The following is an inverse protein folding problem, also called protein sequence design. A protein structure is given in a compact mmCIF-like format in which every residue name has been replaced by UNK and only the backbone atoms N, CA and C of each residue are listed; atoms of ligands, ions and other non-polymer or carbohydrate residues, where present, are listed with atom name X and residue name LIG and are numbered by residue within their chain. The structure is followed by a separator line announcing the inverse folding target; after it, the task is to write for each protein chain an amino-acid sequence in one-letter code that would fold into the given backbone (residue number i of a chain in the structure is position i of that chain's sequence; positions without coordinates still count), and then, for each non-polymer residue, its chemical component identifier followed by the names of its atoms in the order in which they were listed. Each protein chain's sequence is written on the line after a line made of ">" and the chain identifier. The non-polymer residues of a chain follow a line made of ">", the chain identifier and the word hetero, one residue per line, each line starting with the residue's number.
data_IF_257010491027
#
_entry.id   IF_257010491027
#
_cell.length_a   1.000
_cell.length_b   1.000
_cell.length_c   1.000
_cell.angle_alpha   90.00
_cell.angle_beta   90.00
_cell.angle_gamma   90.00
#
_symmetry.space_group_name_H-M   'P 1'
#
loop_
_entity.id
_entity.type
_entity.pdbx_description
1 polymer ?
#
# COMPACT_ATOMS: atom_id res chain seq x y z
N UNK A 1 -9.44 4.28 -2.98
CA UNK A 1 -10.92 4.41 -3.21
C UNK A 1 -11.38 5.54 -4.00
N UNK A 2 -11.13 6.57 -3.62
CA UNK A 2 -11.12 7.98 -4.73
C UNK A 2 -10.98 7.61 -6.53
N UNK A 3 -9.68 7.11 -6.46
CA UNK A 3 -9.33 6.46 -7.58
C UNK A 3 -10.59 5.53 -8.50
N UNK A 4 -10.29 4.92 -7.35
CA UNK A 4 -11.52 3.82 -7.71
C UNK A 4 -12.85 3.71 -8.27
N UNK A 5 -13.55 4.87 -7.56
CA UNK A 5 -14.65 5.01 -7.81
C UNK A 5 -14.94 6.32 -9.13
N UNK A 6 -13.52 7.00 -9.51
CA UNK A 6 -13.98 7.70 -10.25
C UNK A 6 -13.41 6.85 -11.72
N UNK A 7 -12.59 5.72 -11.75
CA UNK A 7 -12.20 4.36 -12.74
C UNK A 7 -13.68 3.83 -12.98
N UNK A 8 -14.19 3.74 -12.09
CA UNK A 8 -16.06 3.12 -12.55
C UNK A 8 -16.99 3.77 -12.90
N UNK A 9 -17.03 5.13 -13.66
CA UNK A 9 -17.45 5.86 -13.94
C UNK A 9 -17.45 5.47 -15.79
N UNK A 10 -18.50 5.35 -16.92
CA UNK A 10 -18.66 5.04 -17.64
C UNK A 10 -17.70 6.16 -18.98
N UNK A 11 -18.06 7.01 -18.76
CA UNK A 11 -16.50 7.99 -19.28
C UNK A 11 -15.25 7.94 -18.88
N UNK A 12 -14.78 6.71 -18.01
CA UNK A 12 -13.43 6.26 -18.04
C UNK A 12 -13.49 4.68 -18.11
N UNK A 13 -14.28 4.17 -19.29
CA UNK A 13 -14.11 2.87 -19.56
C UNK A 13 -14.90 1.79 -18.34
N UNK A 14 -15.49 2.01 -16.86
CA UNK A 14 -16.10 1.19 -15.90
C UNK A 14 -16.81 0.92 -16.52
N UNK A 15 -17.71 -0.14 -15.06
CA UNK A 15 -18.92 -0.74 -15.63
C UNK A 15 -20.10 0.53 -15.11
N UNK A 16 -19.90 1.45 -15.11
CA UNK A 16 -21.03 2.44 -14.64
C UNK A 16 -21.48 2.32 -13.10
N UNK A 17 -20.97 1.71 -12.09
CA UNK A 17 -21.25 1.43 -11.01
C UNK A 17 -21.35 2.83 -9.95
N UNK A 18 -21.82 3.12 -9.22
CA UNK A 18 -21.97 3.91 -8.06
C UNK A 18 -21.75 3.62 -6.89
N UNK A 19 -20.64 3.58 -6.10
CA UNK A 19 -19.87 2.76 -4.93
C UNK A 19 -21.12 2.75 -3.92
N UNK A 20 -21.66 3.54 -3.32
CA UNK A 20 -22.85 3.20 -2.55
C UNK A 20 -23.87 3.00 -2.89
N UNK A 21 -24.61 2.55 -3.94
CA UNK A 21 -25.81 2.00 -4.27
C UNK A 21 -26.41 3.48 -4.46
N UNK A 22 -27.83 3.50 -4.23
CA UNK A 22 -29.51 4.06 -4.09
C UNK A 22 -30.34 3.34 -3.55
N UNK A 23 -31.23 3.35 -3.15
CA UNK A 23 -32.76 2.91 -2.52
C UNK A 23 -33.05 2.08 -3.67
N UNK A 24 -33.14 0.78 -3.78
CA UNK A 24 -33.57 -0.23 -4.90
C UNK A 24 -32.64 -0.94 -5.59
N UNK A 25 -31.15 -0.16 -5.40
CA UNK A 25 -29.99 -0.68 -6.48
C UNK A 25 -29.00 -0.61 -5.48
N UNK A 26 -28.56 -1.96 -5.77
CA UNK A 26 -27.40 -2.72 -4.48
C UNK A 26 -26.07 -1.76 -4.78
N UNK A 27 -25.27 -1.32 -3.45
CA UNK A 27 -23.91 -1.09 -3.42
C UNK A 27 -23.04 -1.98 -4.00
N UNK A 28 -21.76 -1.25 -4.65
CA UNK A 28 -20.78 -1.53 -5.60
C UNK A 28 -19.95 -2.41 -4.15
N UNK A 29 -19.11 -3.24 -4.96
CA UNK A 29 -18.64 -4.51 -4.18
C UNK A 29 -16.83 -4.10 -4.29
N UNK A 30 -16.55 -3.38 -3.07
CA UNK A 30 -15.23 -3.29 -2.70
C UNK A 30 -14.23 -4.54 -1.76
N UNK A 31 -13.73 -5.25 -2.89
CA UNK A 31 -12.44 -6.39 -2.05
C UNK A 31 -11.13 -5.79 -1.99
N UNK A 32 -11.09 -5.69 -0.84
CA UNK A 32 -9.27 -5.04 -0.17
C UNK A 32 -8.52 -6.45 0.08
N UNK A 33 -7.53 -6.72 -0.83
CA UNK A 33 -6.55 -7.68 -0.24
C UNK A 33 -5.22 -6.96 0.44
N UNK A 34 -5.10 -7.67 2.03
CA UNK A 34 -3.97 -7.04 3.08
C UNK A 34 -5.17 -5.86 3.95
N UNK A 35 -4.58 -6.42 5.41
CA UNK A 35 -5.16 -5.64 6.56
C UNK A 35 -4.18 -4.69 7.10
N UNK A 36 -3.36 -4.13 6.36
CA UNK A 36 -2.57 -3.37 6.89
C UNK A 36 -2.75 -1.91 6.84
N UNK A 37 -2.37 -0.70 7.31
CA UNK A 37 -2.56 0.51 7.33
C UNK A 37 -3.03 0.68 5.99
N UNK A 38 -2.57 0.19 4.85
CA UNK A 38 -3.21 0.70 3.56
C UNK A 38 -4.97 0.10 3.60
N UNK A 39 -4.70 -1.04 3.45
CA UNK A 39 -5.68 -1.58 3.09
C UNK A 39 -6.57 -1.34 4.68
N UNK A 40 -6.73 -1.16 5.67
CA UNK A 40 -7.49 -0.97 6.66
C UNK A 40 -8.23 0.38 6.17
N UNK A 41 -7.24 1.75 5.98
CA UNK A 41 -8.00 3.07 5.36
C UNK A 41 -8.94 3.22 4.09
N UNK A 42 -8.35 2.22 3.49
CA UNK A 42 -9.07 1.70 2.12
C UNK A 42 -10.32 0.95 2.40
N UNK A 43 -10.88 -0.12 2.92
CA UNK A 43 -11.66 -0.06 4.05
C UNK A 43 -12.53 0.74 4.45
N UNK A 44 -12.19 1.43 5.36
CA UNK A 44 -12.95 2.75 5.72
C UNK A 44 -13.46 3.70 4.78
N UNK A 45 -12.44 3.97 3.97
CA UNK A 45 -12.94 4.95 2.92
C UNK A 45 -14.23 4.45 1.93
N UNK A 46 -14.12 3.11 1.63
CA UNK A 46 -15.26 2.40 0.94
C UNK A 46 -16.57 2.41 1.60
N UNK A 47 -16.12 1.73 2.94
CA UNK A 47 -17.50 1.65 3.90
C UNK A 47 -17.85 3.19 3.95
N UNK A 48 -17.40 4.56 3.95
CA UNK A 48 -17.90 5.74 3.89
C UNK A 48 -18.54 6.40 2.97
N UNK A 49 -18.13 5.65 1.70
CA UNK A 49 -18.49 5.51 0.28
C UNK A 49 -20.02 4.90 0.19
N UNK A 50 -20.33 3.91 1.58
CA UNK A 50 -21.84 3.26 0.96
C UNK A 50 -21.49 2.02 0.72
N UNK A 51 -20.27 1.75 0.17
CA UNK A 51 -19.60 0.38 -0.81
C UNK A 51 -19.68 -0.91 0.32
N UNK A 52 -20.41 -2.09 -0.63
CA UNK A 52 -20.04 -3.32 0.13
C UNK A 52 -18.65 -3.82 0.50
N UNK A 53 -18.15 -4.06 1.98
CA UNK A 53 -16.66 -3.99 1.45
C UNK A 53 -16.11 -5.44 2.67
N UNK A 54 -15.12 -6.05 1.74
CA UNK A 54 -14.89 -7.63 2.08
C UNK A 54 -13.49 -7.26 1.74
N UNK A 55 -12.48 -7.55 3.58
CA UNK A 55 -11.15 -7.32 3.21
C UNK A 55 -10.31 -8.60 3.35
N UNK A 56 -9.50 -9.46 2.78
CA UNK A 56 -8.89 -10.39 3.14
C UNK A 56 -7.23 -10.12 3.90
N UNK A 57 -7.08 -10.73 4.41
CA UNK A 57 -5.23 -10.69 5.34
C UNK A 57 -5.53 -12.54 5.77
N UNK A 58 -4.30 -12.71 5.65
CA UNK A 58 -3.93 -14.25 6.58
C UNK A 58 -3.61 -14.08 8.13
N UNK A 59 -3.51 -12.95 8.86
CA UNK A 59 -3.19 -12.84 10.04
C UNK A 59 -4.96 -12.75 10.37
N UNK A 60 -5.37 -14.00 10.96
CA UNK A 60 -6.27 -13.86 11.99
C UNK A 60 -6.67 -12.80 13.15
N UNK A 61 -5.39 -12.36 13.70
CA UNK A 61 -5.56 -11.86 15.02
C UNK A 61 -6.00 -10.38 14.28
N UNK A 62 -5.67 -10.00 13.07
CA UNK A 62 -5.79 -8.95 12.34
C UNK A 62 -7.24 -8.64 11.82
N UNK A 63 -7.63 -9.61 11.24
CA UNK A 63 -9.28 -9.76 10.95
C UNK A 63 -9.82 -9.41 12.13
N UNK A 64 -9.77 -10.04 13.32
CA UNK A 64 -10.67 -9.81 14.43
C UNK A 64 -10.14 -8.79 14.99
N UNK A 65 -9.14 -7.50 14.90
CA UNK A 65 -9.39 -6.44 14.88
C UNK A 65 -9.77 -5.31 14.50
N UNK A 66 -10.35 -5.80 12.73
CA UNK A 66 -10.83 -4.99 12.09
C UNK A 66 -12.37 -5.27 12.25
N UNK A 67 -12.65 -6.39 12.20
CA UNK A 67 -14.17 -7.03 12.71
C UNK A 67 -14.43 -6.27 13.91
N UNK A 68 -13.61 -5.97 15.17
CA UNK A 68 -13.91 -5.42 16.23
C UNK A 68 -14.00 -3.89 15.91
N UNK A 69 -13.02 -2.97 14.94
CA UNK A 69 -13.01 -2.06 14.72
C UNK A 69 -14.23 -1.28 13.48
N UNK A 70 -15.02 -1.89 13.29
CA UNK A 70 -15.89 -1.56 11.99
C UNK A 70 -17.46 -2.36 12.56
N UNK A 71 -17.74 -2.83 13.86
CA UNK A 71 -18.36 -3.33 14.27
C UNK A 71 -19.39 -4.68 13.51
N UNK A 72 -19.08 -5.35 12.97
CA UNK A 72 -19.04 -6.31 11.72
C UNK A 72 -19.51 -5.38 10.54
N UNK A 73 -19.16 -4.66 10.11
CA UNK A 73 -19.75 -3.87 8.53
C UNK A 73 -19.05 -3.67 7.73
N UNK A 74 -17.59 -4.15 8.08
CA UNK A 74 -16.97 -5.19 6.94
C UNK A 74 -16.62 -6.54 7.34
N UNK A 75 -16.96 -6.80 5.98
CA UNK A 75 -16.53 -8.49 5.94
C UNK A 75 -14.91 -9.04 5.81
N UNK A 76 -14.42 -9.96 6.91
CA UNK A 76 -13.44 -10.31 7.11
C UNK A 76 -13.26 -12.06 6.54
N UNK A 77 -12.21 -11.96 5.91
CA UNK A 77 -11.79 -13.29 5.12
C UNK A 77 -10.33 -13.53 5.26
N UNK A 78 -10.37 -15.08 5.73
CA UNK A 78 -8.71 -15.23 5.73
C UNK A 78 -8.54 -15.51 3.72
N UNK A 79 -7.23 -15.10 3.81
CA UNK A 79 -6.59 -14.52 2.50
C UNK A 79 -6.25 -16.27 2.16
N UNK A 80 -6.93 -17.13 0.96
CA UNK A 80 -6.59 -18.12 -0.31
C UNK A 80 -6.63 -17.80 -1.32
N UNK A 81 -6.35 -18.49 -1.90
CA UNK A 81 -6.16 -18.27 -3.41
C UNK A 81 -7.56 -18.09 -3.83
N UNK A 82 -8.10 -19.31 -3.94
CA UNK A 82 -9.67 -19.59 -3.91
C UNK A 82 -10.78 -18.40 -3.26
N UNK A 83 -10.03 -17.79 -1.94
CA UNK A 83 -11.08 -17.09 -1.73
C UNK A 83 -11.08 -15.45 -2.17
N UNK A 84 -9.80 -15.57 -2.94
CA UNK A 84 -9.23 -14.24 -3.66
C UNK A 84 -10.36 -14.43 -5.00
N UNK A 85 -9.97 -15.28 -5.47
CA UNK A 85 -10.79 -15.74 -6.50
C UNK A 85 -12.63 -15.44 -6.88
N UNK A 86 -13.02 -16.36 -5.75
CA UNK A 86 -14.44 -16.10 -5.48
C UNK A 86 -14.58 -14.86 -5.32
N UNK A 87 -13.54 -13.76 -4.06
CA UNK A 87 -14.64 -12.54 -4.34
C UNK A 87 -14.21 -11.75 -5.28
N UNK A 88 -13.23 -12.04 -6.52
CA UNK A 88 -13.07 -11.69 -7.56
C UNK A 88 -13.94 -11.39 -8.52
N UNK A 89 -14.86 -12.71 -8.63
CA UNK A 89 -16.21 -12.95 -9.37
C UNK A 89 -17.52 -11.66 -9.75
N UNK A 90 -17.77 -11.31 -7.86
CA UNK A 90 -18.51 -10.24 -7.86
C UNK A 90 -18.01 -8.90 -7.40
N UNK A 91 -16.76 -8.81 -7.74
CA UNK A 91 -15.96 -7.20 -7.50
C UNK A 91 -15.86 -6.34 -8.32
N UNK A 92 -16.34 -4.74 -7.85
CA UNK A 92 -16.55 -4.01 -8.73
C UNK A 92 -15.28 -2.80 -8.56
N UNK A 93 -14.77 -3.02 -7.66
CA UNK A 93 -13.74 -2.53 -7.32
C UNK A 93 -12.51 -3.84 -6.21
N UNK A 94 -11.33 -3.50 -6.80
CA UNK A 94 -10.13 -4.99 -6.00
C UNK A 94 -9.41 -3.58 -5.53
N UNK A 95 -8.70 -3.71 -4.68
CA UNK A 95 -7.50 -2.68 -3.69
C UNK A 95 -6.60 -3.44 -3.67
N UNK A 96 -5.62 -3.61 -3.97
CA UNK A 96 -3.80 -4.13 -3.89
C UNK A 96 -3.16 -3.79 -2.86
N UNK A 97 -2.94 -4.13 -1.44
CA UNK A 97 -2.67 -3.30 -0.30
C UNK A 97 -1.98 -4.14 0.82
N UNK A 98 -1.15 -5.06 -0.03
CA UNK A 98 -0.03 -6.20 0.75
C UNK A 98 1.12 -5.59 -0.04
N UNK A 99 1.99 -5.23 1.48
CA UNK A 99 3.32 -4.95 1.71
C UNK A 99 4.12 -5.65 1.96
N UNK A 100 5.28 -6.31 1.56
CA UNK A 100 6.22 -7.15 2.19
C UNK A 100 7.71 -6.21 2.71
N UNK A 101 7.90 -5.77 3.48
CA UNK A 101 9.04 -4.93 3.86
C UNK A 101 10.32 -5.61 3.60
N UNK A 102 10.93 -5.01 2.91
CA UNK A 102 11.85 -5.16 2.16
C UNK A 102 12.04 -6.70 1.12
N UNK A 103 10.62 -6.78 0.39
CA UNK A 103 11.09 -7.85 -0.57
C UNK A 103 10.16 -7.06 -1.65
N UNK A 104 9.70 -7.98 -2.79
CA UNK A 104 8.95 -7.93 -3.79
C UNK A 104 7.34 -8.09 -2.87
N UNK A 105 6.65 -7.15 -3.57
CA UNK A 105 4.47 -7.69 -3.12
C UNK A 105 4.19 -8.95 -3.78
N UNK A 106 3.97 -10.25 -2.65
CA UNK A 106 3.29 -11.19 -3.83
C UNK A 106 2.26 -10.91 -4.82
N UNK A 107 2.45 -11.95 -5.59
CA UNK A 107 1.32 -11.40 -6.62
C UNK A 107 0.11 -12.34 -6.33
N UNK A 108 -1.08 -11.58 -5.71
CA UNK A 108 -2.18 -12.02 -5.70
C UNK A 108 -3.47 -12.45 -6.59
N UNK A 109 -3.37 -11.49 -7.58
CA UNK A 109 -4.38 -11.67 -8.53
C UNK A 109 -3.19 -11.96 -9.70
N UNK A 110 -3.36 -13.26 -10.28
CA UNK A 110 -3.25 -13.54 -11.27
C UNK A 110 -3.74 -13.19 -13.24
N UNK A 111 -3.20 -13.32 -13.93
CA UNK A 111 -3.25 -13.08 -15.57
C UNK A 111 -5.02 -13.35 -15.78
N UNK A 112 -5.26 -15.39 -15.62
CA UNK A 112 -5.69 -15.86 -15.62
C UNK A 112 -7.01 -15.39 -14.62
N UNK A 113 -6.87 -14.91 -13.22
CA UNK A 113 -7.97 -14.56 -12.59
C UNK A 113 -9.05 -13.58 -13.00
N UNK A 114 -8.40 -12.59 -14.38
CA UNK A 114 -8.83 -11.31 -14.60
C UNK A 114 -10.02 -11.86 -15.61
N UNK A 115 -10.29 -13.04 -16.41
CA UNK A 115 -11.11 -14.08 -16.93
C UNK A 115 -12.65 -14.07 -15.98
N UNK A 116 -12.41 -14.58 -14.28
CA UNK A 116 -13.68 -14.51 -13.83
C UNK A 116 -14.61 -12.72 -13.34
N UNK A 117 -13.25 -11.71 -13.60
CA UNK A 117 -14.05 -10.48 -13.47
C UNK A 117 -15.42 -9.77 -14.26
N UNK A 118 -15.82 -8.96 -13.52
CA UNK A 118 -16.40 -8.40 -14.31
C UNK A 118 -15.68 -7.12 -15.53
N UNK A 119 -16.39 -7.04 -16.80
CA UNK A 119 -15.85 -6.05 -17.32
C UNK A 119 -16.37 -4.87 -17.23
N UNK A 120 -15.18 -3.78 -17.23
CA UNK A 120 -15.17 -2.80 -16.61
C UNK A 120 -15.21 -2.53 -14.93
N UNK A 121 -14.78 -3.41 -14.35
CA UNK A 121 -14.19 -3.32 -12.83
C UNK A 121 -12.87 -2.74 -12.85
N UNK A 122 -12.26 -2.40 -11.53
CA UNK A 122 -11.27 -1.66 -11.51
C UNK A 122 -10.04 -2.16 -10.21
N UNK A 123 -9.04 -2.55 -10.94
CA UNK A 123 -7.39 -3.00 -9.99
C UNK A 123 -7.24 -2.04 -9.52
N UNK A 124 -6.87 -1.29 -8.77
CA UNK A 124 -6.07 -0.13 -7.75
C UNK A 124 -5.00 -0.82 -7.27
N UNK A 125 -3.58 -0.89 -7.41
CA UNK A 125 -2.54 -1.71 -7.08
C UNK A 125 -1.69 -0.46 -6.33
N UNK A 126 -2.42 -0.39 -4.67
CA UNK A 126 -1.25 0.70 -3.96
C UNK A 126 0.05 0.30 -3.41
N UNK A 127 0.37 -1.06 -3.89
CA UNK A 127 1.40 -1.71 -3.33
C UNK A 127 2.79 -1.86 -4.88
N UNK A 128 2.35 -0.72 -5.65
CA UNK A 128 3.01 -0.56 -7.15
C UNK A 128 4.61 -0.26 -6.92
N UNK A 129 5.04 0.68 -6.08
CA UNK A 129 6.35 1.32 -6.20
C UNK A 129 7.45 0.23 -5.43
N UNK A 130 6.85 -1.16 -5.01
CA UNK A 130 7.19 -2.58 -4.30
C UNK A 130 6.73 -3.89 -5.54
N UNK A 131 6.66 -3.44 -6.54
CA UNK A 131 6.14 -4.16 -8.10
C UNK A 131 4.54 -4.72 -8.20
N UNK A 132 4.10 -4.39 -6.79
CA UNK A 132 2.49 -4.54 -7.06
C UNK A 132 2.08 -5.90 -6.45
N UNK A 133 0.85 -5.93 -6.36
CA UNK A 133 -0.01 -7.16 -5.95
C UNK A 133 -0.26 -7.88 -7.06
N UNK A 134 -0.69 -6.94 -8.35
CA UNK A 134 -1.42 -8.24 -9.44
C UNK A 134 -0.40 -8.45 -10.69
N UNK A 135 -0.55 -9.58 -11.03
CA UNK A 135 0.30 -10.05 -11.71
C UNK A 135 0.75 -9.41 -13.18
N UNK A 136 -0.54 -8.46 -13.28
CA UNK A 136 -0.72 -7.81 -14.85
C UNK A 136 -0.58 -6.04 -14.20
N UNK A 137 -0.09 -5.30 -12.75
CA UNK A 137 0.14 -4.54 -12.71
C UNK A 137 1.69 -3.91 -13.39
N UNK A 138 1.55 -2.83 -13.95
CA UNK A 138 2.48 -2.14 -14.05
C UNK A 138 2.40 -0.53 -13.60
N UNK A 139 3.63 0.07 -13.33
CA UNK A 139 3.49 1.72 -13.02
C UNK A 139 3.06 2.60 -14.19
N UNK A 140 2.46 3.46 -13.75
CA UNK A 140 1.42 4.55 -14.72
C UNK A 140 2.23 5.97 -13.85
N UNK A 141 1.80 6.86 -14.35
CA UNK A 141 1.90 8.57 -14.06
C UNK A 141 0.31 8.87 -13.82
N UNK A 142 0.55 10.21 -13.03
CA UNK A 142 -0.43 10.88 -13.26
C UNK A 142 -1.45 11.47 -14.21
N UNK A 143 -0.68 11.92 -15.04
CA UNK A 143 -0.62 12.20 -16.20
C UNK A 143 -1.43 11.29 -17.20
N UNK A 144 -1.08 9.73 -16.90
CA UNK A 144 -2.10 8.61 -17.66
C UNK A 144 -1.83 7.48 -16.64
N UNK A 145 -3.14 7.31 -15.68
CA UNK A 145 -2.88 6.93 -14.76
C UNK A 145 -3.60 5.36 -14.81
N UNK A 146 -4.26 5.08 -16.16
CA UNK A 146 -5.16 3.88 -16.07
C UNK A 146 -4.42 3.44 -17.58
N UNK A 147 -4.64 2.01 -17.30
CA UNK A 147 -4.73 1.20 -18.49
C UNK A 147 -5.43 0.07 -18.51
N UNK A 148 -6.19 -0.99 -19.77
CA UNK A 148 -6.47 -1.72 -19.37
C UNK A 148 -6.26 -3.14 -20.10
N UNK A 149 -6.96 -4.41 -19.17
CA UNK A 149 -6.06 -5.42 -19.55
C UNK A 149 -7.26 -6.55 -19.10
N UNK A 150 -7.60 -7.44 -20.46
CA UNK A 150 -8.80 -8.30 -20.80
C UNK A 150 -10.09 -7.83 -20.25
N UNK A 151 -10.17 -6.15 -20.49
CA UNK A 151 -11.60 -5.62 -20.42
C UNK A 151 -11.46 -5.01 -18.89
N UNK A 152 -10.46 -5.27 -18.28
CA UNK A 152 -10.07 -4.86 -16.69
C UNK A 152 -9.21 -3.49 -15.98
N UNK A 153 -9.77 -2.63 -15.73
CA UNK A 153 -8.97 -1.05 -15.63
C UNK A 153 -8.13 -1.19 -14.35
N UNK A 154 -7.00 -0.85 -14.76
CA UNK A 154 -5.67 -0.89 -13.49
C UNK A 154 -5.55 0.93 -13.60
N UNK A 155 -5.48 0.93 -12.27
CA UNK A 155 -4.72 2.17 -11.53
C UNK A 155 -3.70 1.62 -10.99
N UNK A 156 -2.70 1.97 -11.45
CA UNK A 156 -0.98 1.53 -10.63
C UNK A 156 -0.13 3.20 -10.65
N UNK A 157 -0.50 3.99 -10.50
CA UNK A 157 0.15 5.07 -10.61
C UNK A 157 1.32 5.08 -9.36
N UNK A 158 2.67 5.29 -9.73
CA UNK A 158 3.69 5.22 -8.55
C UNK A 158 3.30 7.07 -7.62
N UNK A 159 3.62 7.03 -6.53
CA UNK A 159 3.55 7.66 -5.92
C UNK A 159 1.68 8.58 -5.94
N UNK A 160 0.95 7.73 -5.90
CA UNK A 160 -0.69 7.94 -5.31
C UNK A 160 -0.71 9.37 -4.28
N UNK A 161 0.27 9.43 -3.44
CA UNK A 161 0.21 10.73 -2.93
C UNK A 161 0.34 12.38 -3.24
N UNK A 162 1.38 11.87 -4.43
CA UNK A 162 1.31 13.19 -5.23
C UNK A 162 0.12 13.69 -5.98
N UNK A 163 -1.14 12.50 -6.26
CA UNK A 163 -2.20 13.54 -6.33
C UNK A 163 -2.96 14.24 -5.44
N UNK A 164 -2.89 14.31 -4.39
CA UNK A 164 -3.42 14.94 -3.06
C UNK A 164 -2.29 15.40 -2.06
N UNK A 165 -1.62 15.75 -3.01
CA UNK A 165 -0.23 16.64 -2.27
C UNK A 165 -0.67 17.68 -1.54
N UNK A 166 -1.70 18.69 -1.06
CA UNK A 166 -2.03 19.43 0.35
C UNK A 166 -2.22 18.50 1.34
N UNK A 167 -2.77 17.70 1.59
CA UNK A 167 -3.14 16.22 2.57
C UNK A 167 -2.09 16.02 2.85
N UNK A 168 -1.32 15.16 1.63
CA UNK A 168 -0.09 14.23 1.64
C UNK A 168 1.34 15.01 3.12
N UNK A 169 1.60 16.49 2.36
CA UNK A 169 2.56 17.36 2.73
C UNK A 169 2.13 17.23 4.15
N UNK A 170 0.83 17.79 4.52
CA UNK A 170 0.26 17.76 5.76
C UNK A 170 0.75 16.60 7.12
N UNK A 171 0.42 15.86 6.03
CA UNK A 171 0.53 14.60 6.85
C UNK A 171 1.88 14.10 6.77
N UNK A 172 2.73 14.06 6.29
CA UNK A 172 4.20 13.66 5.87
C UNK A 172 4.80 14.70 6.87
N UNK A 173 4.65 16.07 7.06
CA UNK A 173 5.39 16.87 7.60
C UNK A 173 4.81 16.39 9.51
N UNK A 174 3.93 16.62 9.60
CA UNK A 174 3.31 15.85 10.72
C UNK A 174 4.01 14.86 11.71
N UNK A 175 4.59 13.71 11.07
CA UNK A 175 5.18 12.68 11.10
C UNK A 175 6.20 12.97 11.04
N UNK A 176 6.66 14.00 10.36
CA UNK A 176 8.98 13.82 10.12
C UNK A 176 9.05 15.40 11.40
N UNK A 177 8.33 15.96 11.20
CA UNK A 177 8.73 17.17 12.24
C UNK A 177 9.57 17.23 13.53
N UNK A 178 8.93 16.21 14.42
CA UNK A 178 9.69 15.43 15.52
C UNK A 178 10.92 15.48 15.36
N UNK A 179 11.11 14.59 14.76
CA UNK A 179 12.71 13.94 14.27
C UNK A 179 13.46 14.88 13.49
N UNK A 180 12.84 15.82 12.70
CA UNK A 180 13.72 16.71 12.05
C UNK A 180 14.68 17.74 13.37
N UNK A 181 13.56 18.34 14.41
CA UNK A 181 13.61 18.78 15.81
C UNK A 181 14.56 18.44 16.35
N UNK A 182 14.38 16.90 16.79
CA UNK A 182 15.47 16.30 17.11
C UNK A 182 17.21 16.66 16.98
N UNK A 183 17.03 16.50 15.21
CA UNK A 183 18.19 16.14 14.43
C UNK A 183 18.89 17.41 14.44
N UNK A 184 18.00 18.92 14.61
CA UNK A 184 18.32 20.36 14.53
C UNK A 184 19.10 20.69 16.30
N UNK A 185 17.80 20.08 17.20
CA UNK A 185 18.42 20.62 18.01
C UNK A 185 19.46 19.98 19.29
N UNK A 186 20.22 18.48 18.65
CA UNK A 186 20.84 17.62 19.24
C UNK A 186 21.99 17.46 18.21
N UNK A 187 21.80 17.79 16.77
CA UNK A 187 22.91 17.03 16.17
C UNK A 187 22.00 15.52 15.49
N UNK A 188 22.92 14.83 14.72
CA UNK A 188 22.60 14.13 14.26
C UNK A 188 23.32 12.49 15.03
N UNK A 189 24.10 12.73 15.28
CA UNK A 189 24.86 11.87 16.42
C UNK A 189 23.81 11.49 17.70
N UNK A 190 23.57 12.65 18.62
CA UNK A 190 23.25 12.17 20.06
C UNK A 190 21.67 12.25 19.32
N UNK A 191 21.25 13.26 18.05
CA UNK A 191 19.41 12.65 18.19
C UNK A 191 19.70 10.90 17.74
N UNK A 192 20.59 10.31 17.02
CA UNK A 192 20.26 9.10 16.39
C UNK A 192 20.74 8.19 17.86
N UNK A 193 21.42 8.54 18.93
CA UNK A 193 21.46 7.61 19.96
C UNK A 193 20.23 7.60 20.89
N UNK A 194 19.83 9.05 20.86
CA UNK A 194 18.80 8.84 22.34
C UNK A 194 17.39 8.49 21.69
N UNK A 195 17.55 8.44 20.33
CA UNK A 195 16.08 7.74 20.05
C UNK A 195 16.11 6.58 18.87
N UNK A 196 15.70 5.37 18.79
CA UNK A 196 15.76 4.16 18.65
C UNK A 196 15.32 4.24 17.51
N UNK A 197 13.46 4.52 17.25
CA UNK A 197 12.67 4.83 15.73
C UNK A 197 13.92 5.57 14.94
N UNK A 198 14.52 6.96 15.40
CA UNK A 198 15.66 7.79 14.69
C UNK A 198 16.62 6.95 13.67
N UNK A 199 17.51 5.83 15.00
CA UNK A 199 18.55 5.10 14.61
C UNK A 199 17.73 3.98 13.71
N UNK A 200 17.21 3.43 13.58
CA UNK A 200 16.41 2.52 12.31
C UNK A 200 16.07 3.20 11.17
N UNK A 201 15.62 4.56 11.23
CA UNK A 201 15.72 5.36 9.64
C UNK A 201 17.63 5.53 9.33
N UNK A 202 18.66 5.30 10.04
CA UNK A 202 20.41 5.22 9.49
C UNK A 202 20.35 4.62 8.54
N UNK A 203 20.39 5.11 7.12
CA UNK A 203 20.81 4.65 6.18
C UNK A 203 22.13 3.71 5.97
N UNK A 204 22.75 5.26 5.71
CA UNK A 204 23.83 5.58 5.18
C UNK A 204 24.86 6.16 6.20
N UNK A 205 25.76 6.31 7.12
CA UNK A 205 26.67 6.78 7.92
C UNK A 205 28.11 7.09 7.95
N UNK A 206 28.48 8.09 7.58
CA UNK A 206 30.08 8.17 6.98
C UNK A 206 30.62 7.09 6.13
N UNK A 207 30.04 6.46 4.69
CA UNK A 207 30.44 6.10 3.91
C UNK A 207 29.68 4.47 4.06
N UNK A 208 29.42 3.94 5.26
CA UNK A 208 29.21 2.55 5.24
C UNK A 208 27.65 2.57 5.59
N UNK A 209 26.94 1.08 4.96
CA UNK A 209 25.38 1.32 4.77
C UNK A 209 25.05 0.41 6.10
N UNK A 210 23.57 1.16 6.99
CA UNK A 210 23.49 0.73 8.10
C UNK A 210 22.12 -0.43 7.87
N UNK A 211 21.43 -0.24 6.61
CA UNK A 211 20.24 -1.02 6.21
C UNK A 211 20.82 -3.06 5.78
N UNK A 212 20.94 -3.68 6.14
CA UNK A 212 20.40 -5.27 5.64
C UNK A 212 20.32 -5.02 4.38
N UNK A 213 18.93 -4.92 4.47
CA UNK A 213 17.84 -5.71 3.33
C UNK A 213 18.92 -4.50 1.92
N UNK A 214 19.53 -3.04 2.25
CA UNK A 214 19.93 -2.06 1.37
C UNK A 214 21.52 -2.66 0.71
N UNK A 215 21.88 -3.27 1.98
CA UNK A 215 23.52 -4.05 1.06
C UNK A 215 23.19 -4.95 0.82
N UNK A 216 22.26 -6.08 0.76
CA UNK A 216 22.16 -7.13 0.03
C UNK A 216 21.55 -6.51 -1.21
N UNK A 217 21.05 -5.78 -1.60
CA UNK A 217 20.12 -5.27 -2.58
C UNK A 217 21.29 -5.12 -3.43
N UNK A 218 22.28 -4.12 -3.03
CA UNK A 218 23.54 -3.67 -3.95
C UNK A 218 24.79 -4.61 -3.50
N UNK A 219 24.60 -5.91 -3.34
CA UNK A 219 26.26 -6.18 -2.72
C UNK A 219 27.14 -5.43 -2.21
N UNK A 220 26.63 -4.91 -0.75
CA UNK A 220 27.75 -3.84 -0.22
C UNK A 220 27.77 -4.67 1.01
N UNK A 221 28.71 -4.17 1.87
CA UNK A 221 28.70 -4.38 3.26
C UNK A 221 27.96 -3.94 3.68
N UNK A 222 27.47 -4.37 4.95
CA UNK A 222 26.47 -3.46 6.12
C UNK A 222 27.72 -3.77 7.25
N UNK A 223 27.16 -2.39 8.27
CA UNK A 223 27.42 -2.21 9.60
C UNK A 223 26.59 -1.64 10.42
N UNK A 224 26.27 -2.41 12.03
CA UNK A 224 25.05 -2.19 12.51
C UNK A 224 24.87 -0.82 12.87
N UNK A 225 23.64 -0.28 12.64
CA UNK A 225 23.95 1.48 13.11
C UNK A 225 24.50 1.55 14.30
N UNK A 226 24.61 0.97 15.68
CA UNK A 226 24.90 1.42 16.73
C UNK A 226 26.69 0.96 16.59
N UNK A 227 27.25 0.44 15.78
CA UNK A 227 28.44 0.14 15.68
C UNK A 227 29.10 1.21 15.05
N UNK A 228 28.20 1.10 13.69
CA UNK A 228 28.77 2.53 12.86
C UNK A 228 28.26 3.44 13.79
N UNK A 229 28.12 4.18 14.93
CA UNK A 229 27.77 5.69 15.49
C UNK A 229 29.35 5.47 16.14
N UNK A 230 29.93 4.04 17.05
CA UNK A 230 30.85 4.07 17.57
C UNK A 230 32.34 3.96 17.04
N UNK A 231 32.33 3.78 15.92
CA UNK A 231 33.71 3.85 15.69
C UNK A 231 33.84 5.04 14.31
N UNK A 232 32.77 6.10 14.12
CA UNK A 232 32.98 6.96 13.66
C UNK A 232 32.99 7.44 11.89
N UNK A 233 32.78 6.09 11.44
CA UNK A 233 33.08 5.53 9.65
C UNK A 233 33.50 4.81 9.79
N UNK A 234 34.03 4.83 8.14
CA UNK A 234 35.20 3.76 7.56
C UNK A 234 36.52 4.12 7.92
N UNK A 235 37.35 3.31 8.88
CA UNK A 235 38.66 2.70 8.33
C UNK A 235 38.71 2.02 7.55
N UNK A 236 38.77 3.26 5.65
CA UNK A 236 38.87 2.71 4.73
C UNK A 236 40.33 2.03 4.94
N UNK A 237 40.41 0.52 5.69
CA UNK A 237 42.12 0.29 4.96
C UNK A 237 42.30 -0.13 3.69
N UNK A 238 43.57 0.97 3.35
CA UNK A 238 44.35 0.88 2.14
C UNK A 238 44.61 -0.58 1.72
#
# INVERSE_FOLDING_TARGET
>A
IQEAALCLEKSKGGSGVLLGGVPGVEAGKVVVLGGGVVGLNAARMALGLGADVTILDRSLPRLRQIDELFDGRIKTLYSTTDAIETQLRTADAVIGAVLVPGASAPKLVTRDMLGVMKPGSVLVDVAIDQGGCFETSRATTHQDPTYVVDGIIHYCVANMPGGVARTSTFALTNATLPFVMSLANKGAEEALRSDAHLLNGLNVYRGVLTVQAVADAQGLGFVEPTEALKHGGLQVSA
#
